data_IF_894955192730
#
_entry.id   IF_894955192730
#
_cell.length_a   1.000
_cell.length_b   1.000
_cell.length_c   1.000
_cell.angle_alpha   90.00
_cell.angle_beta   90.00
_cell.angle_gamma   90.00
#
_symmetry.space_group_name_H-M   'P 1'
#
loop_
_entity.id
_entity.type
_entity.pdbx_description
1 polymer ?
#
# COMPACT_ATOMS: atom_id res chain seq x y z
N UNK A 1 -42.43 5.42 11.51
CA UNK A 1 -42.33 4.12 10.58
C UNK A 1 -41.16 3.48 10.44
N UNK A 2 -41.39 2.58 10.72
CA UNK A 2 -40.11 1.18 10.26
C UNK A 2 -39.03 1.09 9.90
N UNK A 3 -38.09 1.51 11.17
CA UNK A 3 -36.51 1.24 10.69
C UNK A 3 -36.20 -0.30 10.34
N UNK A 4 -36.45 -0.66 8.74
CA UNK A 4 -35.85 -1.60 8.39
C UNK A 4 -34.19 -1.96 8.73
N UNK A 5 -34.28 -3.22 10.15
CA UNK A 5 -32.73 -3.43 9.96
C UNK A 5 -32.84 -4.45 9.02
N UNK A 6 -32.16 -4.06 7.82
CA UNK A 6 -31.78 -4.75 6.91
C UNK A 6 -30.32 -5.60 6.78
N UNK A 7 -30.87 -6.83 7.82
CA UNK A 7 -30.38 -7.81 7.28
C UNK A 7 -29.10 -7.46 6.46
N UNK A 8 -28.44 -7.98 7.01
CA UNK A 8 -26.90 -7.80 6.07
C UNK A 8 -27.14 -8.96 5.23
N UNK A 9 -27.04 -8.26 4.05
CA UNK A 9 -26.83 -9.27 2.65
C UNK A 9 -25.86 -9.93 2.75
N UNK A 10 -26.35 -11.43 2.60
CA UNK A 10 -24.90 -12.85 2.74
C UNK A 10 -23.62 -12.25 2.46
N UNK A 11 -23.48 -11.20 1.51
CA UNK A 11 -22.51 -11.05 0.18
C UNK A 11 -21.80 -9.98 1.37
N UNK A 12 -22.46 -9.08 2.12
CA UNK A 12 -21.96 -8.24 3.56
C UNK A 12 -20.75 -9.16 4.64
N UNK A 13 -21.53 -10.10 4.80
CA UNK A 13 -21.34 -11.46 6.06
C UNK A 13 -20.58 -11.69 5.60
N UNK A 14 -19.81 -12.17 4.42
CA UNK A 14 -18.66 -12.32 3.93
C UNK A 14 -17.62 -11.57 3.42
N UNK A 15 -17.83 -10.40 2.85
CA UNK A 15 -16.85 -9.64 3.00
C UNK A 15 -16.29 -9.17 4.39
N UNK A 16 -17.11 -9.01 5.46
CA UNK A 16 -16.64 -8.97 6.87
C UNK A 16 -15.75 -9.89 7.47
N UNK A 17 -16.17 -10.82 7.10
CA UNK A 17 -15.41 -11.93 7.53
C UNK A 17 -14.03 -12.23 6.62
N UNK A 18 -14.14 -12.15 5.68
CA UNK A 18 -13.03 -12.54 4.14
C UNK A 18 -11.76 -11.21 4.71
N UNK A 19 -12.50 -9.84 4.92
CA UNK A 19 -11.57 -8.80 5.32
C UNK A 19 -10.97 -8.56 7.32
N UNK A 20 -11.87 -9.13 7.83
CA UNK A 20 -11.18 -9.58 9.18
C UNK A 20 -9.83 -10.72 9.22
N UNK A 21 -10.29 -11.37 8.01
CA UNK A 21 -9.26 -12.60 8.07
C UNK A 21 -7.59 -11.87 7.17
N UNK A 22 -8.10 -11.45 6.32
CA UNK A 22 -6.85 -10.41 5.72
C UNK A 22 -6.36 -10.10 6.55
N UNK A 23 -7.04 -9.02 7.56
CA UNK A 23 -6.75 -8.17 8.50
C UNK A 23 -5.33 -8.79 9.60
N UNK A 24 -5.81 -9.64 10.19
CA UNK A 24 -5.61 -10.78 11.08
C UNK A 24 -4.36 -11.25 10.36
N UNK A 25 -4.49 -12.01 9.15
CA UNK A 25 -2.99 -12.79 8.97
C UNK A 25 -2.28 -11.92 8.35
N UNK A 26 -2.23 -10.53 7.70
CA UNK A 26 -1.34 -9.54 7.38
C UNK A 26 -0.67 -9.14 8.49
N UNK A 27 -1.26 -8.23 9.70
CA UNK A 27 -0.72 -8.23 10.82
C UNK A 27 -0.03 -8.96 11.43
N UNK A 28 -0.38 -10.03 11.81
CA UNK A 28 0.60 -11.24 12.35
C UNK A 28 1.87 -11.89 11.63
N UNK A 29 1.58 -11.85 10.22
CA UNK A 29 2.26 -12.43 9.38
C UNK A 29 3.46 -11.07 8.95
N UNK A 30 2.96 -9.77 9.19
CA UNK A 30 3.96 -8.55 8.60
C UNK A 30 4.91 -8.62 10.47
N UNK A 31 3.57 -8.66 11.04
CA UNK A 31 4.64 -8.85 12.58
C UNK A 31 5.66 -9.79 12.75
N UNK A 32 5.01 -10.67 12.37
CA UNK A 32 6.19 -11.84 12.41
C UNK A 32 7.35 -11.78 11.95
N UNK A 33 7.74 -11.31 10.67
CA UNK A 33 8.52 -11.19 9.55
C UNK A 33 9.53 -10.26 9.97
N UNK A 34 8.62 -8.99 10.53
CA UNK A 34 9.85 -7.96 10.66
C UNK A 34 10.32 -8.72 12.61
N UNK A 35 9.68 -9.52 13.31
CA UNK A 35 10.79 -9.52 14.29
C UNK A 35 11.83 -10.43 14.09
N UNK A 36 11.44 -11.55 13.30
CA UNK A 36 12.21 -12.36 12.44
C UNK A 36 13.62 -11.71 11.72
N UNK A 37 13.87 -10.82 11.71
CA UNK A 37 14.65 -9.89 10.57
C UNK A 37 14.94 -8.93 11.81
N UNK A 38 14.57 -8.94 12.94
CA UNK A 38 15.20 -8.11 14.12
C UNK A 38 15.88 -8.64 14.62
N UNK A 39 15.57 -10.03 15.25
CA UNK A 39 16.14 -10.91 15.93
C UNK A 39 17.36 -11.72 15.37
N UNK A 40 16.82 -11.97 14.16
CA UNK A 40 18.23 -12.78 13.36
C UNK A 40 19.36 -11.93 12.61
N UNK A 41 20.43 -11.74 13.62
CA UNK A 41 21.92 -10.70 13.18
C UNK A 41 22.31 -11.43 11.61
N UNK A 42 22.03 -12.43 11.34
CA UNK A 42 22.71 -13.48 10.22
C UNK A 42 21.86 -12.67 9.26
N UNK A 43 20.55 -12.25 9.17
CA UNK A 43 20.16 -11.16 8.49
C UNK A 43 20.03 -9.87 8.36
N UNK A 44 20.91 -8.99 8.59
CA UNK A 44 21.26 -8.26 8.79
C UNK A 44 22.16 -7.65 7.66
N UNK A 45 21.13 -7.89 6.76
CA UNK A 45 21.91 -7.32 5.08
C UNK A 45 20.66 -6.51 4.32
N UNK A 46 21.22 -6.00 3.34
CA UNK A 46 20.90 -4.93 2.44
C UNK A 46 18.93 -5.31 2.51
N UNK A 47 19.17 -6.78 2.14
CA UNK A 47 17.65 -6.89 1.56
C UNK A 47 16.60 -7.15 2.17
N UNK A 48 16.89 -7.28 3.67
CA UNK A 48 16.50 -7.05 4.65
C UNK A 48 16.13 -6.45 5.37
N UNK A 49 16.43 -5.07 5.25
CA UNK A 49 16.23 -3.55 5.47
C UNK A 49 14.69 -3.67 4.32
N UNK A 50 14.92 -3.62 3.02
CA UNK A 50 13.76 -3.46 2.25
C UNK A 50 12.36 -4.00 2.55
N UNK A 51 12.58 -5.48 3.24
CA UNK A 51 11.98 -6.46 3.30
C UNK A 51 11.04 -6.16 4.71
N UNK A 52 11.94 -5.23 5.66
CA UNK A 52 11.17 -5.02 7.05
C UNK A 52 10.32 -3.56 6.76
N UNK A 53 11.28 -2.86 5.78
CA UNK A 53 10.22 -1.63 5.41
C UNK A 53 9.02 -1.64 4.77
N UNK A 54 8.82 -2.54 3.86
CA UNK A 54 8.01 -2.94 3.39
C UNK A 54 6.47 -3.69 4.47
N UNK A 55 7.26 -4.70 5.41
CA UNK A 55 6.30 -5.44 6.28
C UNK A 55 5.55 -4.33 7.12
N UNK A 56 6.51 -2.82 7.22
CA UNK A 56 6.19 -2.13 8.06
C UNK A 56 4.73 -1.11 7.67
N UNK A 57 5.16 -0.91 6.27
CA UNK A 57 4.72 -0.46 5.35
C UNK A 57 2.74 -1.16 5.16
N UNK A 58 2.98 -2.86 5.59
CA UNK A 58 1.76 -3.19 4.82
C UNK A 58 1.65 -3.35 6.67
N UNK A 59 1.82 -3.72 7.55
CA UNK A 59 1.61 -3.91 8.86
C UNK A 59 0.58 -2.03 9.00
N UNK A 60 1.07 -1.06 8.49
CA UNK A 60 0.09 0.52 8.52
C UNK A 60 -0.63 0.14 7.94
N UNK A 61 -1.12 -0.26 6.51
CA UNK A 61 -1.91 0.02 5.86
C UNK A 61 -3.04 -0.97 6.26
N UNK A 62 -2.73 -2.05 6.98
CA UNK A 62 -3.67 -3.08 7.77
C UNK A 62 -4.62 -2.65 8.77
N UNK A 63 -3.51 -1.76 9.24
CA UNK A 63 -4.07 -1.27 10.63
C UNK A 63 -4.74 -0.24 10.53
N UNK A 64 -4.41 0.73 8.95
CA UNK A 64 -5.27 1.98 9.26
C UNK A 64 -6.35 1.58 8.12
N UNK A 65 -5.97 1.19 6.89
CA UNK A 65 -7.23 1.34 6.37
C UNK A 65 -8.12 0.11 6.23
N UNK A 66 -7.95 -0.85 6.32
CA UNK A 66 -8.95 -1.81 6.54
C UNK A 66 -9.73 -2.15 7.69
N UNK A 67 -9.59 -1.39 8.76
CA UNK A 67 -10.69 -0.88 9.82
C UNK A 67 -12.28 -0.16 9.39
N UNK A 68 -11.26 1.21 8.26
CA UNK A 68 -12.29 2.23 7.78
C UNK A 68 -12.97 1.63 7.06
N UNK A 69 -12.60 0.54 6.13
CA UNK A 69 -13.19 -0.46 5.18
C UNK A 69 -14.31 -1.27 5.84
N UNK A 70 -13.95 -1.96 6.56
CA UNK A 70 -14.61 -2.76 7.66
C UNK A 70 -15.70 -1.97 8.43
N UNK A 71 -15.37 -0.82 8.28
CA UNK A 71 -16.68 -0.02 9.37
C UNK A 71 -17.15 0.61 8.01
N UNK A 72 -17.07 0.70 6.99
CA UNK A 72 -18.05 1.15 6.06
C UNK A 72 -18.91 -0.48 5.60
N UNK A 73 -18.46 -1.37 5.30
CA UNK A 73 -19.16 -2.31 5.17
C UNK A 73 -20.22 -2.99 6.47
N UNK A 74 -19.79 -2.43 7.80
CA UNK A 74 -20.42 -2.96 8.56
C UNK A 74 -21.98 -1.63 9.04
N UNK A 75 -21.74 -0.62 7.94
CA UNK A 75 -22.60 0.57 8.65
C UNK A 75 -23.52 0.33 6.72
N UNK A 76 -23.54 -0.58 6.26
CA UNK A 76 -24.19 -0.75 4.87
C UNK A 76 -23.95 0.16 3.80
N UNK A 77 -22.60 -0.48 3.72
CA UNK A 77 -21.95 0.30 2.88
C UNK A 77 -22.18 1.62 2.50
N UNK A 78 -22.06 2.22 3.29
CA UNK A 78 -21.79 4.00 3.31
C UNK A 78 -20.83 4.32 4.30
N UNK A 79 -20.29 5.27 3.67
CA UNK A 79 -19.39 6.22 4.78
C UNK A 79 -19.78 6.85 5.19
N UNK A 80 -20.03 6.46 6.84
CA UNK A 80 -20.49 7.16 7.52
C UNK A 80 -19.60 8.50 8.37
N UNK A 81 -18.26 8.30 8.00
CA UNK A 81 -17.14 9.70 8.35
C UNK A 81 -16.89 10.25 7.61
N UNK A 82 -16.19 11.74 7.89
CA UNK A 82 -15.95 12.78 6.89
C UNK A 82 -15.76 12.22 5.56
N UNK A 83 -16.38 13.40 4.70
CA UNK A 83 -15.67 13.34 3.34
C UNK A 83 -14.21 13.41 3.24
N UNK A 84 -13.42 14.47 4.20
CA UNK A 84 -12.06 14.20 4.16
C UNK A 84 -11.40 12.69 4.34
N UNK A 85 -11.98 12.30 5.53
CA UNK A 85 -11.40 11.23 5.93
C UNK A 85 -11.41 9.97 5.03
N UNK A 86 -12.44 10.17 4.19
CA UNK A 86 -12.40 8.82 2.23
C UNK A 86 -11.48 9.46 1.88
N UNK A 87 -10.99 10.71 1.47
CA UNK A 87 -9.82 11.08 0.93
C UNK A 87 -8.96 10.92 1.55
N UNK A 88 -8.29 10.51 2.65
CA UNK A 88 -7.24 10.07 3.49
C UNK A 88 -7.13 8.85 3.02
N UNK A 89 -8.15 8.27 3.60
CA UNK A 89 -7.95 6.90 3.82
C UNK A 89 -7.40 6.51 2.06
N UNK A 90 -8.21 6.53 0.88
CA UNK A 90 -7.98 6.28 -0.56
C UNK A 90 -6.68 6.75 -1.17
N UNK A 91 -6.48 8.18 -0.28
CA UNK A 91 -4.55 8.40 -0.41
C UNK A 91 -4.04 7.75 0.11
N UNK A 92 -3.77 7.41 0.93
CA UNK A 92 -3.51 6.21 2.16
C UNK A 92 -2.89 4.85 1.42
N UNK A 93 -4.45 4.10 0.91
CA UNK A 93 -4.23 2.85 -0.10
C UNK A 93 -3.70 2.82 -1.10
N UNK A 94 -3.74 4.07 -1.79
CA UNK A 94 -3.24 4.20 -3.38
C UNK A 94 -1.47 4.36 -3.14
N UNK A 95 -1.13 5.08 -1.90
CA UNK A 95 0.18 5.34 -1.59
C UNK A 95 1.03 4.26 -0.80
N UNK A 96 0.43 3.51 -0.25
CA UNK A 96 1.05 2.14 0.32
C UNK A 96 0.93 1.02 -1.02
N UNK A 97 -0.11 0.93 -1.25
CA UNK A 97 0.16 -0.48 -2.87
C UNK A 97 1.19 0.20 -3.99
N UNK A 98 1.24 2.08 -4.14
CA UNK A 98 2.91 1.77 -4.64
C UNK A 98 3.85 2.13 -3.71
N UNK A 99 3.75 2.13 -3.01
CA UNK A 99 5.45 1.92 -2.20
C UNK A 99 5.70 0.27 -2.01
N UNK A 100 5.19 -0.38 -1.55
CA UNK A 100 4.57 -2.02 -1.91
C UNK A 100 5.14 -2.29 -3.24
N UNK A 101 5.02 -1.99 -4.32
CA UNK A 101 5.06 -2.48 -6.13
C UNK A 101 6.95 -1.56 -6.03
N UNK A 102 7.21 -0.52 -5.49
CA UNK A 102 8.51 0.08 -5.62
C UNK A 102 9.60 -0.46 -4.88
N UNK A 103 9.18 -1.27 -3.55
CA UNK A 103 9.41 -1.64 -2.73
C UNK A 103 10.09 -3.49 -3.08
N UNK A 104 8.44 -3.91 -3.89
CA UNK A 104 9.56 -5.19 -4.62
C UNK A 104 10.37 -5.29 -5.75
N UNK A 105 10.12 -4.31 -6.56
CA UNK A 105 11.01 -3.91 -7.75
C UNK A 105 12.47 -3.32 -7.31
N UNK A 106 12.55 -2.59 -6.26
CA UNK A 106 14.03 -2.93 -5.31
C UNK A 106 14.39 -4.03 -4.87
N UNK A 107 13.59 -4.77 -3.73
CA UNK A 107 14.05 -5.98 -3.90
C UNK A 107 14.50 -7.39 -4.66
N UNK A 108 13.93 -6.95 -6.09
CA UNK A 108 14.35 -7.50 -6.98
C UNK A 108 15.73 -7.26 -7.75
N UNK A 109 16.10 -5.92 -8.08
CA UNK A 109 17.34 -5.60 -8.55
C UNK A 109 18.04 -5.90 -7.48
N UNK A 110 18.11 -5.84 -6.36
CA UNK A 110 18.85 -5.77 -5.37
C UNK A 110 19.25 -7.55 -5.15
N UNK A 111 18.31 -7.99 -5.55
CA UNK A 111 18.82 -9.56 -5.81
C UNK A 111 19.61 -9.98 -6.89
N UNK A 112 19.24 -9.32 -8.13
CA UNK A 112 19.35 -9.78 -9.29
C UNK A 112 21.17 -8.78 -9.35
N UNK A 113 21.45 -7.64 -8.55
CA UNK A 113 22.78 -7.12 -8.53
C UNK A 113 23.44 -7.97 -7.34
N UNK A 114 22.95 -8.35 -6.74
CA UNK A 114 23.94 -9.20 -5.45
C UNK A 114 24.75 -10.54 -6.43
N UNK A 115 23.28 -11.41 -7.19
CA UNK A 115 24.20 -12.48 -8.24
C UNK A 115 24.99 -12.21 -9.50
N UNK A 116 24.42 -10.84 -10.01
CA UNK A 116 25.41 -10.63 -11.61
C UNK A 116 26.59 -9.96 -11.06
N UNK A 117 26.15 -8.89 -10.05
CA UNK A 117 27.76 -7.98 -9.96
C UNK A 117 27.82 -7.93 -8.34
N UNK A 118 28.41 -9.39 -7.80
CA UNK A 118 28.60 -9.38 -6.43
C UNK A 118 29.65 -8.35 -5.83
N UNK A 119 30.52 -8.14 -6.64
CA UNK A 119 31.83 -7.79 -6.06
C UNK A 119 31.50 -5.92 -6.12
N UNK A 120 30.49 -5.54 -6.75
CA UNK A 120 30.34 -4.14 -6.48
C UNK A 120 28.84 -3.94 -5.86
N UNK A 121 28.30 -4.81 -5.31
CA UNK A 121 27.15 -5.42 -4.65
C UNK A 121 27.73 -5.25 -2.96
N UNK A 122 28.64 -5.93 -2.80
CA UNK A 122 29.42 -5.87 -1.78
C UNK A 122 30.24 -4.53 -1.23
N UNK A 123 30.82 -3.52 -2.15
CA UNK A 123 31.52 -2.57 -1.85
C UNK A 123 30.37 -1.47 -1.77
N UNK A 124 28.94 -1.37 -2.68
CA UNK A 124 28.28 -0.47 -2.36
C UNK A 124 26.83 -0.41 -1.67
N UNK A 125 26.64 -1.24 -1.19
CA UNK A 125 25.39 -1.59 -0.55
C UNK A 125 25.80 -1.40 0.77
N UNK A 126 25.34 -0.32 1.37
CA UNK A 126 25.82 0.43 2.76
C UNK A 126 24.24 0.33 3.49
N UNK A 127 24.12 1.24 4.63
CA UNK A 127 23.19 0.95 5.13
C UNK A 127 22.54 2.62 4.82
N UNK A 128 23.38 3.53 4.51
CA UNK A 128 22.99 4.62 3.81
C UNK A 128 22.59 4.29 1.78
N UNK A 129 22.70 3.14 1.13
CA UNK A 129 22.47 3.28 0.10
C UNK A 129 20.66 2.73 0.40
N UNK A 130 20.83 1.82 1.35
CA UNK A 130 19.18 1.37 1.40
C UNK A 130 18.40 2.43 2.24
N UNK A 131 19.06 3.35 2.94
CA UNK A 131 17.92 4.18 3.37
C UNK A 131 17.73 5.53 2.15
N UNK A 132 18.44 5.65 1.37
CA UNK A 132 17.89 6.31 0.14
C UNK A 132 17.72 5.86 -0.59
N UNK A 133 17.72 4.75 -0.90
CA UNK A 133 16.58 3.59 -1.87
C UNK A 133 15.15 3.95 -1.57
N UNK A 134 14.61 3.35 -0.31
CA UNK A 134 13.84 3.38 0.83
C UNK A 134 12.95 5.03 0.51
N UNK A 135 13.99 5.66 0.77
CA UNK A 135 13.52 7.40 0.98
C UNK A 135 12.86 7.52 -0.84
N UNK A 136 13.61 7.24 -1.74
CA UNK A 136 12.99 7.30 -3.12
C UNK A 136 11.62 6.53 -3.15
N UNK A 137 11.85 5.64 -2.82
CA UNK A 137 10.15 4.42 -2.85
C UNK A 137 9.03 5.20 -2.63
N UNK A 138 9.61 5.96 -1.39
CA UNK A 138 8.43 6.75 -0.46
C UNK A 138 8.59 7.92 -1.21
N UNK A 139 9.10 9.02 -1.73
CA UNK A 139 9.15 9.38 -2.32
C UNK A 139 8.41 9.72 -3.87
N UNK A 140 8.44 8.61 -4.60
CA UNK A 140 8.14 8.18 -5.81
C UNK A 140 6.19 7.75 -5.96
N UNK A 141 6.22 6.63 -4.64
CA UNK A 141 4.92 6.64 -4.10
C UNK A 141 3.97 7.60 -3.82
N UNK A 142 4.60 8.65 -2.93
CA UNK A 142 3.73 10.14 -2.92
C UNK A 142 3.82 11.09 -4.01
N UNK A 143 4.63 11.19 -4.99
CA UNK A 143 4.39 11.75 -6.24
C UNK A 143 3.72 10.72 -7.13
N UNK A 144 3.54 9.42 -7.18
CA UNK A 144 2.45 8.82 -7.89
C UNK A 144 1.04 8.37 -7.08
N UNK A 145 0.70 8.65 -5.80
CA UNK A 145 -0.70 8.87 -5.28
C UNK A 145 -1.12 9.97 -5.27
N UNK A 146 -0.31 11.38 -5.62
CA UNK A 146 -0.99 13.01 -5.34
C UNK A 146 -1.66 13.04 -6.64
N UNK A 147 -1.12 13.09 -8.06
CA UNK A 147 -1.74 13.45 -9.01
C UNK A 147 -3.25 13.38 -9.32
N UNK A 148 -3.98 12.02 -8.51
CA UNK A 148 -5.38 12.10 -8.68
C UNK A 148 -5.75 12.77 -7.25
N UNK A 149 -4.91 13.67 -6.32
CA UNK A 149 -5.21 14.19 -5.36
C UNK A 149 -5.55 15.52 -5.46
N UNK A 150 -5.17 16.17 -6.81
CA UNK A 150 -4.58 17.82 -7.51
C UNK A 150 -6.23 17.76 -8.29
N UNK A 151 -6.23 16.71 -8.67
CA UNK A 151 -7.99 17.03 -9.53
C UNK A 151 -8.82 16.71 -8.30
N UNK A 152 -9.70 17.74 -8.28
CA UNK A 152 -10.77 18.05 -7.50
C UNK A 152 -11.90 17.54 -7.43
N UNK A 153 -11.99 15.75 -7.18
CA UNK A 153 -13.50 15.46 -7.27
C UNK A 153 -12.71 13.89 -7.90
N UNK A 154 -11.90 12.78 -7.98
CA UNK A 154 -11.40 11.71 -8.19
C UNK A 154 -11.54 10.86 -7.14
N UNK A 155 -11.01 11.10 -6.11
CA UNK A 155 -11.03 10.41 -4.24
C UNK A 155 -12.67 9.93 -3.88
N UNK A 156 -13.55 9.44 -4.64
CA UNK A 156 -14.79 8.68 -3.69
C UNK A 156 -15.45 7.60 -3.51
N UNK A 157 -16.28 7.61 -2.54
CA UNK A 157 -16.96 6.40 -1.95
C UNK A 157 -17.52 5.75 -3.07
N UNK A 158 -17.07 4.54 -3.42
CA UNK A 158 -17.93 3.49 -4.84
C UNK A 158 -18.37 2.36 -3.50
N UNK A 159 -19.71 3.18 -4.13
CA UNK A 159 -20.83 1.72 -3.15
C UNK A 159 -20.25 -0.09 -3.46
N UNK A 160 -20.67 0.32 -4.47
CA UNK A 160 -19.89 -1.70 -4.91
C UNK A 160 -18.48 -2.47 -4.41
N UNK A 161 -17.78 -0.79 -4.10
CA UNK A 161 -16.39 -1.82 -3.70
C UNK A 161 -16.52 -1.36 -1.95
N UNK A 162 -17.19 -1.00 -1.17
CA UNK A 162 -17.46 -0.32 0.23
C UNK A 162 -16.62 0.52 0.35
N UNK A 163 -15.85 1.06 -0.20
CA UNK A 163 -14.23 1.78 0.20
C UNK A 163 -14.02 2.97 -0.84
N UNK A 164 -13.70 3.90 -0.09
CA UNK A 164 -13.16 4.66 -0.50
C UNK A 164 -11.78 4.63 -1.26
N UNK A 165 -12.03 4.99 -2.94
CA UNK A 165 -10.85 4.72 -4.33
C UNK A 165 -11.12 5.57 -4.98
N UNK A 166 -10.08 6.05 -5.84
CA UNK A 166 -9.91 6.49 -7.05
C UNK A 166 -11.20 5.94 -8.30
N UNK A 167 -11.81 6.90 -8.58
CA UNK A 167 -12.52 6.89 -9.38
C UNK A 167 -12.39 6.58 -11.11
N UNK A 168 -11.80 5.94 -11.62
CA UNK A 168 -11.60 5.78 -12.86
C UNK A 168 -12.32 6.51 -13.61
N UNK A 169 -12.36 7.88 -14.06
CA UNK A 169 -12.31 8.78 -15.38
C UNK A 169 -11.16 8.75 -16.10
N UNK A 170 -11.83 7.86 -17.34
CA UNK A 170 -10.73 8.02 -18.47
C UNK A 170 -9.17 8.29 -18.25
N UNK A 171 -8.20 7.67 -18.06
CA UNK A 171 -7.10 7.23 -18.19
C UNK A 171 -6.70 8.03 -19.09
N UNK A 172 -6.22 9.29 -19.77
CA UNK A 172 -5.53 10.03 -20.84
C UNK A 172 -4.71 9.03 -21.48
N UNK A 173 -3.84 9.11 -22.96
CA UNK A 173 -2.54 8.57 -22.55
C UNK A 173 -1.94 9.33 -22.62
N UNK A 174 -1.60 10.24 -22.17
CA UNK A 174 -0.67 11.63 -21.92
C UNK A 174 -0.33 11.02 -20.12
N UNK A 175 -1.33 10.24 -19.38
CA UNK A 175 -1.19 10.33 -18.18
C UNK A 175 -0.28 8.92 -17.87
N UNK A 176 -0.40 7.96 -19.01
CA UNK A 176 0.49 6.90 -18.87
C UNK A 176 1.79 6.96 -19.46
N UNK A 177 1.84 7.92 -20.58
CA UNK A 177 3.18 8.16 -20.73
C UNK A 177 3.99 8.88 -19.73
N UNK A 178 3.51 10.01 -18.75
CA UNK A 178 3.93 10.38 -17.72
C UNK A 178 4.38 9.57 -16.49
N UNK A 179 3.43 8.72 -16.35
CA UNK A 179 3.70 7.64 -15.23
C UNK A 179 4.74 6.78 -16.27
N UNK A 180 5.06 6.45 -16.96
CA UNK A 180 6.03 5.08 -17.69
C UNK A 180 7.65 6.17 -17.72
N UNK A 181 7.38 7.52 -18.37
CA UNK A 181 8.71 8.01 -18.52
C UNK A 181 9.22 8.83 -16.90
N UNK A 182 8.49 9.13 -15.82
CA UNK A 182 8.85 9.40 -14.48
C UNK A 182 9.38 8.30 -13.84
N UNK A 183 8.93 6.62 -14.13
CA UNK A 183 9.84 5.60 -14.02
C UNK A 183 10.99 5.58 -14.89
N UNK A 184 10.92 5.94 -15.97
CA UNK A 184 12.26 5.47 -16.35
C UNK A 184 13.22 6.59 -16.75
N UNK A 185 12.40 7.53 -16.13
CA UNK A 185 13.94 9.00 -15.50
C UNK A 185 14.63 8.46 -14.50
N UNK A 186 13.59 7.64 -13.41
CA UNK A 186 14.17 7.87 -12.07
C UNK A 186 14.67 6.44 -11.89
N UNK A 187 14.71 5.50 -12.93
CA UNK A 187 15.63 4.32 -13.19
C UNK A 187 16.57 4.26 -13.44
#
# INVERSE_FOLDING_TARGET
VSGALSLPSASAYVKLVLLGLIMCVSLAGNAILSLLVLKERALHKAPYYFLLDLCLADGIRSAICFPFVLASVRHGSSWTFSALSCKIVAFMAVLFCFHAAFMLFCISVTRYMAIAHHRFYAKRMTLWTCAAVICMAWTLSVAMAFPPVFDVGTYKFIREEDQCIFEHRYFKANDTLGFMLMLAVLM
#
